data_IF_753915295472
#
_entry.id   IF_753915295472
#
_cell.length_a   1.000
_cell.length_b   1.000
_cell.length_c   1.000
_cell.angle_alpha   90.00
_cell.angle_beta   90.00
_cell.angle_gamma   90.00
#
_symmetry.space_group_name_H-M   'P 1'
#
loop_
_entity.id
_entity.type
_entity.pdbx_description
1 polymer ?
#
# COMPACT_ATOMS: atom_id res chain seq x y z
N UNK A 1 9.02 23.83 43.09
CA UNK A 1 10.05 22.44 42.37
C UNK A 1 9.18 22.34 40.75
N UNK A 2 9.40 22.22 39.64
CA UNK A 2 8.43 22.37 38.64
C UNK A 2 7.14 20.84 38.04
N UNK A 3 6.79 22.12 37.11
CA UNK A 3 5.32 21.11 37.16
C UNK A 3 5.27 19.85 36.27
N UNK A 4 4.09 18.56 36.97
CA UNK A 4 4.16 17.67 36.31
C UNK A 4 3.38 17.93 35.25
N UNK A 5 4.08 18.06 34.12
CA UNK A 5 3.49 18.20 32.27
C UNK A 5 2.67 16.98 32.21
N UNK A 6 1.41 17.01 32.43
CA UNK A 6 0.50 15.76 31.82
C UNK A 6 0.89 15.54 30.12
N UNK A 7 2.09 14.82 29.47
CA UNK A 7 2.28 14.52 28.39
C UNK A 7 1.43 13.66 27.90
N UNK A 8 1.06 14.56 26.82
CA UNK A 8 -0.12 14.08 25.98
C UNK A 8 0.29 12.60 25.22
N UNK A 9 -0.35 11.59 25.72
CA UNK A 9 -0.13 10.19 25.21
C UNK A 9 -0.06 10.35 23.42
N UNK A 10 0.87 10.08 23.05
CA UNK A 10 1.38 10.01 21.67
C UNK A 10 0.68 8.68 21.29
N UNK A 11 0.05 8.25 20.57
CA UNK A 11 -0.68 6.92 20.68
C UNK A 11 0.41 6.34 19.56
N UNK A 12 1.16 5.34 20.21
CA UNK A 12 1.54 4.75 19.58
C UNK A 12 1.39 3.17 18.67
N UNK A 13 1.59 4.00 16.88
CA UNK A 13 1.07 3.08 15.94
C UNK A 13 1.63 1.81 15.86
N UNK A 14 2.76 1.80 16.11
CA UNK A 14 4.21 1.05 16.09
C UNK A 14 4.78 0.11 17.49
N UNK A 15 4.43 -0.93 17.43
CA UNK A 15 5.17 -1.51 18.47
C UNK A 15 6.43 -2.09 18.00
N UNK A 16 7.31 -2.62 18.53
CA UNK A 16 8.75 -2.83 18.40
C UNK A 16 8.75 -4.00 18.50
N UNK A 17 9.67 -5.09 17.60
CA UNK A 17 9.72 -6.14 17.89
C UNK A 17 9.18 -7.01 18.83
N UNK A 18 10.07 -6.81 19.98
CA UNK A 18 10.39 -7.69 20.77
C UNK A 18 8.54 -7.42 21.77
N UNK A 19 8.53 -6.32 21.90
CA UNK A 19 7.17 -6.01 22.27
C UNK A 19 6.28 -6.61 21.69
N UNK A 20 5.76 -6.69 20.19
CA UNK A 20 5.08 -7.53 19.53
C UNK A 20 4.98 -9.26 19.72
N UNK A 21 6.17 -9.59 19.78
CA UNK A 21 6.60 -10.87 19.45
C UNK A 21 5.94 -11.33 21.04
N UNK A 22 6.42 -10.51 21.98
CA UNK A 22 5.81 -10.58 23.89
C UNK A 22 4.68 -10.78 23.92
N UNK A 23 3.53 -9.61 22.99
CA UNK A 23 2.36 -8.95 23.43
C UNK A 23 2.23 -8.07 24.32
N UNK A 24 2.89 -7.78 24.61
CA UNK A 24 3.13 -6.43 25.72
C UNK A 24 2.63 -4.99 25.34
N UNK A 25 2.50 -3.98 25.65
CA UNK A 25 2.67 -2.91 25.74
C UNK A 25 3.53 -2.14 25.39
N UNK A 26 4.43 -1.27 23.89
CA UNK A 26 5.43 -0.31 23.79
C UNK A 26 4.82 1.17 23.73
N UNK A 27 5.62 1.97 24.36
CA UNK A 27 5.88 2.82 25.03
C UNK A 27 6.61 3.96 23.10
N UNK A 28 6.77 2.79 22.13
CA UNK A 28 7.14 3.60 20.83
C UNK A 28 8.18 4.43 20.89
N UNK A 29 8.91 5.14 22.03
CA UNK A 29 10.41 5.42 22.45
C UNK A 29 11.01 5.26 21.83
N UNK A 30 12.40 6.10 20.61
CA UNK A 30 13.50 5.76 19.50
C UNK A 30 14.42 6.01 20.58
N UNK A 31 15.64 5.64 20.25
CA UNK A 31 15.76 4.30 19.57
C UNK A 31 15.52 3.31 20.25
N UNK A 32 15.27 3.20 21.68
CA UNK A 32 14.67 2.05 22.30
C UNK A 32 13.38 2.15 23.15
N UNK A 33 12.75 1.39 22.91
CA UNK A 33 11.74 0.95 23.98
C UNK A 33 12.00 0.93 25.51
N UNK A 34 11.09 1.92 26.26
CA UNK A 34 11.30 1.94 27.87
C UNK A 34 11.35 0.56 28.55
N UNK A 35 10.67 -0.24 28.24
CA UNK A 35 10.96 -1.61 28.19
C UNK A 35 12.00 -2.53 28.04
N UNK A 36 12.24 -2.60 26.59
CA UNK A 36 13.69 -3.08 26.31
C UNK A 36 14.55 -2.37 26.47
N UNK A 37 15.00 -1.42 27.11
CA UNK A 37 16.01 -0.90 28.24
C UNK A 37 16.05 -1.24 29.58
N UNK A 38 15.22 -1.53 30.03
CA UNK A 38 15.26 -1.78 31.28
C UNK A 38 15.20 -3.43 31.64
N UNK A 39 15.25 -4.42 30.00
CA UNK A 39 15.59 -5.70 30.31
C UNK A 39 16.66 -5.71 29.14
N UNK A 40 17.44 -4.63 28.94
CA UNK A 40 18.67 -4.72 28.14
C UNK A 40 18.79 -5.50 27.00
N UNK A 41 17.42 -5.34 26.25
CA UNK A 41 17.32 -6.46 25.17
C UNK A 41 16.98 -5.33 23.89
N UNK A 42 17.88 -6.23 22.76
CA UNK A 42 17.83 -5.18 21.70
C UNK A 42 16.21 -4.66 21.06
N UNK A 43 16.38 -3.65 21.02
CA UNK A 43 14.81 -2.74 20.34
C UNK A 43 15.20 -2.63 19.22
N UNK A 44 14.73 -3.51 17.98
CA UNK A 44 14.28 -3.09 16.62
C UNK A 44 12.63 -3.07 16.17
N UNK A 45 12.67 -1.89 15.03
CA UNK A 45 11.35 -1.56 14.83
C UNK A 45 11.61 -1.68 13.62
N UNK A 46 10.67 -2.72 12.69
CA UNK A 46 10.74 -2.78 11.19
C UNK A 46 9.90 -1.97 10.63
N UNK A 47 10.44 -2.39 9.54
CA UNK A 47 9.37 -1.13 8.54
C UNK A 47 8.02 -1.61 8.88
N UNK A 48 7.31 -0.76 8.52
CA UNK A 48 5.45 -1.28 8.39
C UNK A 48 5.72 -1.55 6.92
N UNK A 49 4.75 -3.03 6.96
CA UNK A 49 4.48 -3.93 5.95
C UNK A 49 4.36 -3.07 4.55
N UNK A 50 5.01 -3.30 3.60
CA UNK A 50 4.44 -2.51 2.20
C UNK A 50 2.76 -2.76 2.12
N UNK A 51 2.17 -1.77 2.19
CA UNK A 51 0.95 -1.57 1.85
C UNK A 51 0.39 -2.63 0.47
N UNK A 52 -0.62 -3.37 1.42
CA UNK A 52 -1.09 -4.73 -0.02
C UNK A 52 -1.54 -3.94 -1.03
N UNK A 53 -1.05 -4.77 -2.13
CA UNK A 53 -1.08 -3.85 -3.63
C UNK A 53 -2.83 -4.13 -3.64
N UNK A 54 -3.52 -3.18 -4.93
CA UNK A 54 -4.29 -3.15 -5.46
C UNK A 54 -5.19 -4.83 -5.53
N UNK A 55 -6.44 -4.72 -4.79
CA UNK A 55 -7.27 -5.83 -4.34
C UNK A 55 -7.34 -6.50 -6.21
N UNK A 56 -6.91 -7.70 -5.80
CA UNK A 56 -6.77 -8.70 -7.04
C UNK A 56 -8.22 -8.66 -8.28
N UNK A 57 -9.60 -8.34 -7.55
CA UNK A 57 -10.62 -8.12 -8.24
C UNK A 57 -10.72 -6.85 -9.11
N UNK A 58 -10.18 -5.69 -8.43
CA UNK A 58 -9.77 -4.37 -9.57
C UNK A 58 -8.76 -4.91 -10.68
N UNK A 59 -7.75 -5.28 -10.49
CA UNK A 59 -6.74 -5.93 -11.72
C UNK A 59 -7.70 -6.75 -13.08
N UNK A 60 -8.63 -7.68 -12.57
CA UNK A 60 -9.23 -8.44 -13.57
C UNK A 60 -10.63 -7.48 -14.16
N UNK A 61 -10.79 -6.62 -13.40
CA UNK A 61 -11.85 -5.54 -14.04
C UNK A 61 -11.29 -4.63 -15.09
N UNK A 62 -9.86 -4.66 -14.82
CA UNK A 62 -9.24 -3.28 -15.47
C UNK A 62 -8.72 -4.19 -16.78
N UNK A 63 -8.07 -5.22 -16.31
CA UNK A 63 -7.77 -5.99 -17.53
C UNK A 63 -8.88 -6.74 -18.35
N UNK A 64 -10.18 -7.02 -17.72
CA UNK A 64 -11.27 -7.20 -19.04
C UNK A 64 -12.07 -6.12 -19.85
N UNK A 65 -11.69 -5.08 -19.14
CA UNK A 65 -12.06 -3.14 -19.68
C UNK A 65 -11.16 -2.93 -20.93
N UNK A 66 -9.73 -3.50 -20.78
CA UNK A 66 -8.84 -3.38 -21.57
C UNK A 66 -9.13 -4.14 -22.55
N UNK A 67 -9.55 -5.23 -22.83
CA UNK A 67 -9.64 -6.33 -23.92
C UNK A 67 -10.78 -6.27 -24.30
N UNK A 68 -11.53 -5.02 -23.88
CA UNK A 68 -13.34 -4.88 -24.34
C UNK A 68 -12.73 -3.43 -25.52
N UNK A 69 -12.01 -2.47 -25.11
CA UNK A 69 -11.79 -1.66 -25.95
C UNK A 69 -10.48 -2.02 -26.49
N UNK A 70 -9.58 -2.88 -26.69
CA UNK A 70 -9.12 -2.94 -27.71
C UNK A 70 -9.25 -3.51 -29.08
N UNK A 71 -10.57 -4.85 -28.72
CA UNK A 71 -11.53 -5.67 -29.62
C UNK A 71 -12.37 -4.23 -30.40
N UNK A 72 -12.80 -3.62 -29.85
CA UNK A 72 -13.50 -2.92 -30.51
C UNK A 72 -12.57 -1.67 -31.26
N UNK A 73 -11.64 -1.52 -31.22
CA UNK A 73 -10.41 -0.31 -32.16
C UNK A 73 -10.24 -1.26 -32.78
N UNK A 74 -9.70 -2.64 -32.80
CA UNK A 74 -9.48 -3.38 -33.56
C UNK A 74 -10.69 -3.35 -34.74
N UNK A 75 -11.78 -3.57 -34.37
CA UNK A 75 -12.93 -3.67 -35.34
C UNK A 75 -13.31 -1.91 -35.98
N UNK A 76 -13.06 -1.00 -35.42
CA UNK A 76 -13.45 0.06 -36.34
C UNK A 76 -12.30 0.31 -36.97
N UNK A 77 -11.19 -0.24 -36.71
CA UNK A 77 -9.94 0.20 -37.76
C UNK A 77 -10.40 -1.03 -39.17
N UNK A 78 -10.97 -2.14 -39.00
CA UNK A 78 -10.90 -3.05 -39.63
C UNK A 78 -12.11 -2.27 -40.81
N UNK A 79 -13.22 -1.79 -40.14
CA UNK A 79 -13.99 -0.78 -40.69
C UNK A 79 -13.14 0.45 -41.86
N UNK A 80 -12.75 1.22 -41.04
CA UNK A 80 -11.93 2.18 -41.94
C UNK A 80 -10.74 1.82 -43.28
N UNK A 81 -10.41 0.68 -42.77
CA UNK A 81 -9.47 0.54 -44.06
C UNK A 81 -10.60 -0.05 -45.47
N UNK A 82 -11.77 -0.84 -45.13
CA UNK A 82 -12.79 -1.17 -46.11
C UNK A 82 -13.42 0.21 -47.07
N UNK A 83 -13.49 0.78 -46.17
CA UNK A 83 -14.29 2.29 -46.49
C UNK A 83 -13.13 3.11 -47.88
N UNK A 84 -11.78 3.05 -47.17
CA UNK A 84 -10.76 3.35 -47.98
C UNK A 84 -10.26 2.85 -49.07
N UNK A 85 -10.66 1.77 -48.93
CA UNK A 85 -10.51 0.65 -50.62
C UNK A 85 -11.82 1.01 -51.38
N UNK A 86 -12.76 1.54 -51.04
CA UNK A 86 -14.16 1.42 -52.00
C UNK A 86 -14.22 2.84 -52.08
N UNK A 87 -13.68 4.07 -51.89
CA UNK A 87 -13.72 5.80 -52.23
C UNK A 87 -12.17 5.66 -53.43
N UNK A 88 -11.82 4.79 -53.54
CA UNK A 88 -10.62 4.93 -54.60
C UNK A 88 -11.13 4.10 -56.02
N UNK A 89 -12.18 3.89 -56.38
CA UNK A 89 -12.73 3.49 -57.73
C UNK A 89 -13.60 4.38 -57.97
N UNK A 90 -13.52 5.73 -58.36
CA UNK A 90 -14.83 6.58 -58.74
C UNK A 90 -13.60 7.77 -59.11
#
# INVERSE_FOLDING_TARGET
MAKISSRKRVKVTLACIVCRKKKVKCDGVQPSCSRCQSNGVECQYTDPPKKRGPPKVRIEVIENRKHRIESLLLQQQKYNTLDYTRTCYF
#
